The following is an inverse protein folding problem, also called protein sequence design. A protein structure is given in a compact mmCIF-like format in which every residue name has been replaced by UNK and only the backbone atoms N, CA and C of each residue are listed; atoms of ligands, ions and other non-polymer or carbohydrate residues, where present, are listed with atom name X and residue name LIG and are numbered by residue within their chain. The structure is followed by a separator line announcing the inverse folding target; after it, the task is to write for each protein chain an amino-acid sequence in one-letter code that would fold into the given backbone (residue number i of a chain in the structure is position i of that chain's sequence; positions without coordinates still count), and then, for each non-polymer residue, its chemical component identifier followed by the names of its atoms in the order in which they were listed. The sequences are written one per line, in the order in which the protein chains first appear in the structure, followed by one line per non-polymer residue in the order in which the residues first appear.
data_IF_837245572683
#
_entry.id   IF_837245572683
#
_cell.length_a   1.000
_cell.length_b   1.000
_cell.length_c   1.000
_cell.angle_alpha   90.00
_cell.angle_beta   90.00
_cell.angle_gamma   90.00
#
_symmetry.space_group_name_H-M   'P 1'
#
loop_
_entity.id
_entity.type
_entity.pdbx_description
1 polymer ?
#
# COMPACT_ATOMS: atom_id res chain seq x y z
N UNK A 1 8.92 2.72 15.82
CA UNK A 1 8.26 1.61 14.60
C UNK A 1 8.10 2.31 13.70
N UNK A 2 6.76 3.19 13.60
CA UNK A 2 6.46 3.90 12.51
C UNK A 2 7.14 4.27 11.26
N UNK A 3 7.96 5.19 11.91
CA UNK A 3 8.92 6.03 10.91
C UNK A 3 10.02 5.48 10.46
N UNK A 4 10.25 4.02 10.62
CA UNK A 4 11.16 2.79 9.93
C UNK A 4 10.14 2.06 8.88
N UNK A 5 8.78 1.71 9.36
CA UNK A 5 7.97 1.27 8.67
C UNK A 5 7.71 2.36 7.38
N UNK A 6 7.59 3.52 7.48
CA UNK A 6 7.72 4.69 6.40
C UNK A 6 8.38 4.89 5.53
N UNK A 7 9.69 4.96 5.82
CA UNK A 7 10.79 4.94 5.41
C UNK A 7 11.05 3.53 4.58
N UNK A 8 10.73 2.29 5.00
CA UNK A 8 10.47 1.07 3.87
C UNK A 8 9.60 1.40 3.04
N UNK A 9 8.41 1.74 2.94
CA UNK A 9 7.50 2.30 2.39
C UNK A 9 8.01 3.12 0.83
N UNK A 10 8.67 4.10 1.35
CA UNK A 10 8.97 5.38 0.50
C UNK A 10 10.43 4.70 -0.35
N UNK A 11 10.74 3.88 0.43
CA UNK A 11 12.04 2.69 -0.34
C UNK A 11 11.25 2.44 -1.45
N UNK A 12 9.88 1.52 -1.13
CA UNK A 12 9.33 0.50 -2.33
C UNK A 12 8.55 1.29 -3.01
N UNK A 13 8.60 3.13 -3.49
CA UNK A 13 8.23 3.80 -4.03
C UNK A 13 6.25 4.80 -3.72
N UNK A 14 6.01 4.44 -2.32
CA UNK A 14 4.98 4.68 -2.11
C UNK A 14 4.98 5.81 -1.38
N UNK A 15 3.99 6.53 -1.77
CA UNK A 15 3.83 8.36 -0.85
C UNK A 15 2.54 8.12 -0.30
N UNK A 16 1.93 7.14 0.06
CA UNK A 16 0.35 7.08 0.98
C UNK A 16 0.55 5.40 1.12
N UNK A 17 -0.16 5.45 2.70
CA UNK A 17 -0.70 4.33 3.31
C UNK A 17 -1.57 4.73 4.35
N UNK A 18 -2.39 3.60 4.51
CA UNK A 18 -3.37 3.64 5.29
C UNK A 18 -2.80 2.27 6.43
N UNK A 19 -3.76 2.31 7.43
CA UNK A 19 -3.31 1.24 8.91
C UNK A 19 -2.36 1.60 9.56
N UNK A 20 -1.82 2.68 9.55
CA UNK A 20 -0.97 3.20 10.82
C UNK A 20 -1.41 3.41 12.06
N UNK A 21 -0.75 3.59 13.58
CA UNK A 21 -1.42 3.57 14.32
C UNK A 21 -1.43 5.12 14.57
N UNK A 22 -2.85 5.87 15.26
CA UNK A 22 -3.51 6.83 15.41
C UNK A 22 -3.05 7.58 16.36
N UNK A 23 -1.40 8.18 16.30
CA UNK A 23 -1.00 9.07 17.46
C UNK A 23 -0.19 10.53 16.64
N UNK A 24 -0.09 11.01 18.02
CA UNK A 24 0.30 12.06 17.01
C UNK A 24 2.17 12.24 17.01
N UNK A 25 2.49 11.42 17.51
CA UNK A 25 4.46 10.94 16.96
C UNK A 25 4.28 10.14 15.84
N UNK A 26 3.10 9.71 15.33
CA UNK A 26 2.77 9.01 13.50
C UNK A 26 2.68 9.80 12.42
N UNK A 27 2.66 11.18 12.44
CA UNK A 27 2.84 11.78 11.14
C UNK A 27 4.21 11.75 10.83
N UNK A 28 4.27 11.63 9.72
CA UNK A 28 5.50 11.38 9.25
C UNK A 28 5.58 11.18 7.62
N UNK A 29 6.87 11.07 7.67
CA UNK A 29 7.11 10.99 6.10
C UNK A 29 6.46 10.45 4.79
N UNK A 30 5.75 9.42 4.85
CA UNK A 30 4.72 9.09 3.97
C UNK A 30 3.34 9.95 4.25
N UNK A 31 2.80 10.18 3.17
CA UNK A 31 0.87 10.67 3.82
C UNK A 31 0.42 9.46 4.37
N UNK A 32 0.01 10.02 5.56
CA UNK A 32 -0.83 8.87 6.35
C UNK A 32 -2.30 9.04 6.37
N UNK A 33 -2.85 8.72 5.43
CA UNK A 33 -4.59 8.70 4.43
C UNK A 33 -5.52 8.63 6.09
N UNK A 34 -5.19 8.03 6.64
CA UNK A 34 -6.02 7.72 7.78
C UNK A 34 -6.11 9.23 9.10
N UNK A 35 -5.38 9.69 8.84
CA UNK A 35 -4.56 10.48 9.84
C UNK A 35 -4.99 12.30 9.19
N UNK A 36 -4.94 12.06 7.90
CA UNK A 36 -4.90 13.43 6.90
C UNK A 36 -6.38 13.92 6.69
N UNK A 37 -6.89 14.35 7.68
CA UNK A 37 -8.41 15.24 8.27
C UNK A 37 -9.06 15.38 6.28
N UNK A 38 -7.63 16.21 6.16
CA UNK A 38 -8.09 17.12 4.71
C UNK A 38 -8.24 16.09 3.78
N UNK A 39 -8.23 15.11 3.66
CA UNK A 39 -8.21 14.04 2.82
C UNK A 39 -9.65 13.40 2.78
N UNK A 40 -10.75 13.55 3.47
CA UNK A 40 -11.72 12.76 4.17
C UNK A 40 -11.59 12.14 5.18
N UNK A 41 -12.98 11.59 5.61
CA UNK A 41 -12.27 10.41 7.16
C UNK A 41 -12.56 8.60 5.98
N UNK A 42 -11.27 8.46 6.55
CA UNK A 42 -10.57 7.05 5.87
C UNK A 42 -10.44 6.51 7.32
N UNK A 43 -11.44 5.26 7.55
CA UNK A 43 -11.09 4.26 8.51
C UNK A 43 -10.87 2.82 8.18
N UNK A 44 -10.30 2.19 8.85
CA UNK A 44 -9.59 0.76 8.83
C UNK A 44 -9.63 0.23 10.32
N UNK A 45 -9.55 -1.17 9.66
CA UNK A 45 -10.59 -2.36 11.21
C UNK A 45 -9.85 -3.75 10.27
N UNK A 46 -8.79 -4.14 11.41
CA UNK A 46 -8.61 -5.38 11.33
C UNK A 46 -9.34 -6.45 11.98
N UNK A 47 -10.14 -5.93 13.19
CA UNK A 47 -11.02 -7.23 13.13
C UNK A 47 -12.67 -6.57 13.41
N UNK A 48 -12.97 -6.69 11.91
CA UNK A 48 -14.28 -5.69 12.07
C UNK A 48 -15.46 -6.49 12.66
N UNK A 49 -15.09 -8.29 12.80
CA UNK A 49 -16.31 -8.70 13.44
C UNK A 49 -16.28 -8.39 14.69
N UNK A 50 -15.40 -7.86 15.47
CA UNK A 50 -15.33 -7.29 16.91
C UNK A 50 -15.97 -6.07 16.99
N UNK A 51 -15.90 -5.12 16.43
CA UNK A 51 -16.52 -3.81 16.11
C UNK A 51 -17.95 -3.78 17.76
N UNK A 52 -17.86 -2.54 18.11
CA UNK A 52 -18.93 -2.02 18.87
C UNK A 52 -20.00 -1.51 18.11
N UNK A 53 -21.04 -1.27 18.27
CA UNK A 53 -22.07 -0.66 18.00
C UNK A 53 -21.50 0.74 17.79
N UNK A 54 -21.09 1.09 18.63
CA UNK A 54 -20.33 2.66 18.65
C UNK A 54 -19.63 2.73 17.53
N UNK A 55 -18.93 1.76 17.44
CA UNK A 55 -17.51 2.00 16.20
C UNK A 55 -18.23 1.43 14.94
N UNK A 56 -19.33 0.73 15.13
CA UNK A 56 -20.34 0.40 13.66
C UNK A 56 -21.11 1.33 13.43
N UNK A 57 -21.38 2.64 14.13
CA UNK A 57 -22.07 3.48 13.64
C UNK A 57 -21.37 4.64 13.15
N UNK A 58 -20.03 4.99 14.30
CA UNK A 58 -19.16 5.68 13.76
C UNK A 58 -18.60 5.65 11.92
N UNK A 59 -18.68 4.70 11.44
CA UNK A 59 -18.25 3.62 10.23
C UNK A 59 -18.84 4.19 9.33
N UNK A 60 -20.56 3.81 10.06
CA UNK A 60 -21.75 4.36 8.86
C UNK A 60 -21.67 5.83 8.84
N UNK A 61 -21.42 6.56 10.09
CA UNK A 61 -21.62 7.66 9.30
C UNK A 61 -20.47 8.45 8.67
N UNK A 62 -19.46 8.07 8.42
CA UNK A 62 -18.45 8.47 7.68
C UNK A 62 -18.28 8.23 6.26
N UNK A 63 -18.95 6.69 6.20
CA UNK A 63 -19.49 6.41 4.86
C UNK A 63 -21.31 7.22 4.49
N UNK A 64 -21.49 7.68 5.42
CA UNK A 64 -22.75 8.17 4.84
C UNK A 64 -22.25 9.84 4.45
N UNK A 65 -21.14 10.10 4.97
CA UNK A 65 -20.34 11.33 4.61
C UNK A 65 -19.34 11.53 3.70
N UNK A 66 -19.10 10.45 2.74
CA UNK A 66 -18.17 10.35 1.59
C UNK A 66 -17.18 9.51 2.37
N UNK A 67 -16.69 9.20 3.24
CA UNK A 67 -15.74 8.31 4.14
C UNK A 67 -15.54 7.03 3.75
N UNK A 68 -14.69 6.76 3.81
CA UNK A 68 -14.25 4.90 2.84
C UNK A 68 -13.79 4.02 4.47
N UNK A 69 -13.87 3.00 4.00
CA UNK A 69 -13.85 1.94 5.35
C UNK A 69 -13.32 0.61 4.52
N UNK A 70 -11.99 0.27 5.43
CA UNK A 70 -11.03 -1.03 5.00
C UNK A 70 -11.53 -2.13 5.96
N UNK A 71 -11.21 -3.11 5.40
CA UNK A 71 -11.77 -3.98 6.81
C UNK A 71 -10.91 -5.38 6.56
N UNK A 72 -10.23 -6.16 6.90
CA UNK A 72 -9.79 -7.14 6.62
C UNK A 72 -11.04 -8.28 7.09
N UNK A 73 -11.64 -9.27 5.69
CA UNK A 73 -12.56 -10.10 5.71
C UNK A 73 -12.14 -11.41 4.79
N UNK A 74 -12.35 -12.68 4.91
CA UNK A 74 -12.65 -13.61 4.63
C UNK A 74 -10.82 -13.86 4.45
N UNK A 75 -10.31 -13.39 5.71
CA UNK A 75 -8.51 -14.20 5.22
C UNK A 75 -8.53 -15.48 5.91
N UNK A 76 -8.27 -15.77 4.63
CA UNK A 76 -8.62 -17.84 5.32
C UNK A 76 -9.27 -18.67 3.88
N UNK A 77 -8.47 -19.86 4.23
CA UNK A 77 -9.06 -20.80 3.08
C UNK A 77 -10.64 -21.22 2.60
N UNK A 78 -11.14 -20.95 1.49
CA UNK A 78 -12.87 -21.01 1.21
C UNK A 78 -13.07 -22.11 1.96
N UNK A 79 -12.30 -23.25 2.39
CA UNK A 79 -13.01 -24.61 3.18
C UNK A 79 -12.68 -23.97 4.57
N UNK A 80 -12.81 -23.06 4.66
CA UNK A 80 -12.36 -22.78 6.61
C UNK A 80 -13.57 -21.83 6.66
N UNK A 81 -14.90 -22.53 7.41
CA UNK A 81 -15.99 -22.63 8.02
C UNK A 81 -16.19 -20.58 8.64
N UNK A 82 -14.94 -20.52 9.11
CA UNK A 82 -15.56 -19.41 9.88
C UNK A 82 -14.63 -17.87 9.29
N UNK A 83 -13.88 -17.99 8.26
CA UNK A 83 -13.16 -16.85 7.00
C UNK A 83 -14.65 -16.80 5.95
N UNK A 84 -15.34 -17.85 5.49
CA UNK A 84 -16.20 -18.24 4.95
C UNK A 84 -17.70 -17.00 5.15
N UNK A 85 -18.09 -17.72 6.53
CA UNK A 85 -19.40 -16.70 7.25
C UNK A 85 -19.11 -15.44 7.08
N UNK A 86 -17.95 -14.79 7.22
CA UNK A 86 -17.31 -12.93 7.49
C UNK A 86 -18.32 -12.25 7.02
N UNK A 87 -18.48 -12.82 5.13
CA UNK A 87 -18.75 -11.61 4.09
C UNK A 87 -20.68 -12.08 4.39
N UNK A 88 -21.55 -13.32 5.04
CA UNK A 88 -22.89 -12.46 5.50
C UNK A 88 -23.02 -11.99 7.09
N UNK A 89 -21.22 -11.80 7.73
CA UNK A 89 -21.49 -11.19 8.78
C UNK A 89 -21.86 -9.61 8.61
N UNK A 90 -20.61 -9.33 7.53
CA UNK A 90 -20.71 -8.26 6.85
C UNK A 90 -21.89 -7.46 6.65
N UNK A 91 -22.75 -8.58 5.90
CA UNK A 91 -24.07 -8.23 4.98
C UNK A 91 -25.08 -7.73 5.90
N UNK A 92 -24.99 -8.68 6.94
CA UNK A 92 -25.55 -8.85 8.60
C UNK A 92 -25.77 -7.59 9.65
N UNK A 93 -24.18 -6.92 9.28
CA UNK A 93 -23.95 -5.65 9.94
C UNK A 93 -24.30 -4.43 9.35
N UNK A 94 -25.40 -4.72 8.08
CA UNK A 94 -25.16 -3.40 7.35
C UNK A 94 -24.00 -2.79 6.50
N UNK A 95 -22.61 -3.32 6.86
CA UNK A 95 -22.08 -2.47 6.00
C UNK A 95 -21.58 -3.61 4.32
N UNK A 96 -22.10 -3.70 3.91
CA UNK A 96 -22.34 -4.06 2.40
C UNK A 96 -22.80 -2.96 1.82
N UNK A 97 -21.92 -1.54 1.70
CA UNK A 97 -22.84 -0.27 1.26
C UNK A 97 -21.15 0.65 0.43
N UNK A 98 -21.41 1.42 -0.35
CA UNK A 98 -20.73 1.65 -0.63
C UNK A 98 -19.34 2.65 -0.10
N UNK A 99 -18.30 2.98 -0.60
CA UNK A 99 -16.92 3.04 0.36
C UNK A 99 -16.30 2.47 1.29
N UNK A 100 -17.11 1.15 1.46
CA UNK A 100 -16.14 -0.22 2.01
C UNK A 100 -15.61 -1.07 1.15
N UNK A 101 -14.74 -1.56 1.52
CA UNK A 101 -13.90 -2.55 0.85
C UNK A 101 -12.28 -3.16 1.63
N UNK A 102 -12.96 -4.50 1.01
CA UNK A 102 -12.89 -5.53 1.78
C UNK A 102 -11.24 -5.95 1.87
N UNK A 103 -10.28 -6.40 2.23
CA UNK A 103 -8.93 -6.71 2.11
C UNK A 103 -8.79 -7.98 2.54
N UNK A 104 -8.25 -8.84 1.39
CA UNK A 104 -7.77 -10.28 1.02
C UNK A 104 -9.08 -11.13 0.69
N UNK A 105 -10.04 -11.12 1.40
CA UNK A 105 -11.53 -11.95 0.32
C UNK A 105 -10.92 -13.29 0.27
N UNK A 106 -10.14 -13.73 0.55
CA UNK A 106 -9.11 -15.50 -0.46
C UNK A 106 -10.81 -16.47 -0.02
N UNK A 107 -11.22 -15.95 0.96
CA UNK A 107 -12.65 -16.87 1.32
C UNK A 107 -13.36 -16.63 0.63
N UNK A 108 -13.73 -15.56 0.01
CA UNK A 108 -14.60 -14.91 -1.20
C UNK A 108 -15.04 -15.41 -2.57
N UNK A 109 -16.26 -16.07 -2.64
CA UNK A 109 -17.00 -16.65 -3.66
C UNK A 109 -17.50 -15.84 -4.63
N UNK A 110 -17.53 -16.49 -6.33
CA UNK A 110 -18.15 -15.69 -7.77
C UNK A 110 -19.31 -15.00 -6.87
N UNK A 111 -20.36 -15.81 -6.17
CA UNK A 111 -21.40 -14.89 -5.87
C UNK A 111 -21.44 -13.66 -4.75
N UNK A 112 -20.24 -13.53 -4.26
CA UNK A 112 -19.62 -13.00 -2.75
C UNK A 112 -19.50 -11.64 -3.92
N UNK A 113 -18.54 -11.86 -5.04
CA UNK A 113 -18.10 -10.43 -5.71
C UNK A 113 -19.00 -9.96 -6.84
N UNK A 114 -20.27 -10.63 -6.79
CA UNK A 114 -21.60 -10.30 -7.58
C UNK A 114 -22.41 -9.28 -6.60
N UNK A 115 -22.56 -9.66 -5.49
CA UNK A 115 -22.92 -8.71 -4.44
C UNK A 115 -22.08 -7.63 -3.99
N UNK A 116 -20.84 -7.33 -3.97
CA UNK A 116 -19.94 -6.65 -3.63
C UNK A 116 -19.92 -5.75 -5.38
N UNK A 117 -20.14 -6.06 -6.02
CA UNK A 117 -20.19 -4.90 -7.71
C UNK A 117 -21.77 -4.49 -7.76
N UNK A 118 -22.43 -5.43 -7.06
CA UNK A 118 -23.86 -4.37 -6.84
C UNK A 118 -24.10 -3.42 -6.48
N UNK A 119 -23.24 -3.39 -4.53
CA UNK A 119 -23.58 -2.61 -3.52
C UNK A 119 -22.06 -1.48 -3.57
N UNK A 120 -20.68 -1.71 -4.90
CA UNK A 120 -20.00 -1.03 -5.33
C UNK A 120 -19.05 -0.80 -3.90
N UNK A 121 -18.79 -1.93 -3.10
CA UNK A 121 -17.80 -2.15 -2.33
C UNK A 121 -16.62 -2.75 -3.16
N UNK A 122 -15.66 -2.47 -2.70
CA UNK A 122 -14.02 -2.78 -3.28
C UNK A 122 -13.97 -3.57 -2.49
N UNK A 123 -12.24 -4.04 -3.29
CA UNK A 123 -11.33 -5.29 -2.98
C UNK A 123 -9.55 -4.72 -2.94
N UNK A 124 -9.56 -4.99 -2.04
CA UNK A 124 -7.82 -4.70 -1.61
C UNK A 124 -7.03 -6.23 -1.80
N UNK A 125 -6.57 -6.37 -3.36
CA UNK A 125 -5.41 -7.73 -2.75
C UNK A 125 -3.89 -7.33 -2.66
N UNK A 126 -3.86 -8.63 -2.01
CA UNK A 126 -2.40 -8.49 -1.35
C UNK A 126 -1.96 -9.96 -1.87
N UNK A 127 -1.69 -10.03 -2.74
CA UNK A 127 -1.16 -11.49 -3.39
C UNK A 127 0.20 -11.92 -2.83
N UNK A 128 1.00 -11.32 -2.20
CA UNK A 128 1.43 -11.97 -2.16
C UNK A 128 1.66 -12.73 -0.40
N UNK A 129 1.31 -11.95 0.53
CA UNK A 129 0.93 -12.50 1.45
C UNK A 129 -0.39 -13.50 1.78
N UNK A 130 -1.37 -13.62 0.77
CA UNK A 130 -1.93 -14.58 0.87
C UNK A 130 -1.90 -15.75 0.01
N UNK A 131 -0.79 -15.75 -0.77
CA UNK A 131 -0.02 -17.20 -0.70
C UNK A 131 0.93 -17.86 0.57
N UNK A 132 1.76 -16.56 0.81
CA UNK A 132 2.44 -17.19 1.70
C UNK A 132 0.99 -17.59 3.21
N UNK A 133 0.22 -17.66 3.26
CA UNK A 133 -0.42 -17.42 4.36
C UNK A 133 -1.22 -18.99 4.17
N UNK A 134 -2.08 -18.93 3.04
CA UNK A 134 -2.84 -19.65 2.76
C UNK A 134 -2.70 -20.58 1.56
N UNK A 135 -1.54 -20.67 0.45
CA UNK A 135 -0.90 -21.08 -0.69
C UNK A 135 -1.79 -20.96 -1.80
N UNK A 136 -2.90 -19.95 -1.48
CA UNK A 136 -3.69 -19.24 -2.59
C UNK A 136 -3.89 -18.27 -2.50
N UNK A 137 -4.45 -17.05 -3.46
CA UNK A 137 -4.73 -15.97 -3.76
C UNK A 137 -6.04 -15.86 -3.81
N UNK A 138 -6.48 -15.01 -3.30
CA UNK A 138 -8.87 -14.68 -3.76
C UNK A 138 -8.66 -14.76 -5.15
N UNK A 139 -9.99 -15.02 -5.35
CA UNK A 139 -10.38 -15.30 -6.97
C UNK A 139 -10.38 -13.89 -7.62
N UNK A 140 -9.03 -13.24 -8.71
CA UNK A 140 -9.17 -12.05 -8.58
C UNK A 140 -9.85 -11.97 -10.26
N UNK A 141 -9.77 -12.83 -10.78
CA UNK A 141 -10.56 -13.35 -12.02
C UNK A 141 -12.09 -13.03 -11.71
N UNK A 142 -12.73 -14.06 -10.74
CA UNK A 142 -14.17 -13.56 -10.37
C UNK A 142 -14.43 -12.41 -9.92
N UNK A 143 -13.69 -11.69 -9.30
CA UNK A 143 -13.55 -10.29 -9.15
C UNK A 143 -13.50 -9.22 -10.01
N UNK A 144 -13.08 -9.19 -10.84
CA UNK A 144 -12.65 -8.60 -12.57
C UNK A 144 -13.62 -9.24 -13.38
N UNK A 145 -14.08 -10.17 -13.28
CA UNK A 145 -15.37 -10.44 -14.54
C UNK A 145 -16.70 -10.16 -13.55
N UNK A 146 -17.07 -9.82 -12.24
CA UNK A 146 -18.13 -9.25 -11.60
C UNK A 146 -17.64 -7.25 -11.76
N UNK A 147 -16.84 -7.60 -12.42
CA UNK A 147 -16.80 -5.49 -12.13
C UNK A 147 -16.05 -5.04 -10.91
N UNK A 148 -15.98 -5.59 -9.96
CA UNK A 148 -15.25 -5.07 -7.91
C UNK A 148 -14.07 -4.72 -8.50
N UNK A 149 -14.15 -3.14 -8.29
CA UNK A 149 -12.72 -2.08 -8.19
C UNK A 149 -11.92 -2.66 -7.44
N UNK A 150 -10.31 -3.31 -7.84
CA UNK A 150 -9.74 -4.19 -6.68
C UNK A 150 -8.75 -3.12 -6.82
N UNK A 151 -7.85 -2.89 -5.63
CA UNK A 151 -6.75 -2.16 -5.16
C UNK A 151 -5.68 -2.94 -5.24
N UNK A 152 -4.03 -3.00 -4.95
CA UNK A 152 -3.38 -3.74 -4.71
C UNK A 152 -2.51 -3.22 -3.08
N UNK A 153 -2.32 -4.00 -2.26
CA UNK A 153 -1.60 -3.92 -1.42
C UNK A 153 -0.64 -4.39 -1.01
N UNK A 154 0.90 -4.20 -0.32
CA UNK A 154 1.66 -5.66 -0.39
C UNK A 154 1.47 -6.03 1.58
N UNK A 155 0.41 -5.60 2.07
CA UNK A 155 0.12 -6.19 3.49
C UNK A 155 1.27 -5.95 4.11
N UNK A 156 1.59 -6.18 5.75
CA UNK A 156 2.56 -5.98 6.60
C UNK A 156 3.48 -7.05 6.57
N UNK A 157 4.96 -6.33 6.61
CA UNK A 157 6.10 -7.10 5.74
C UNK A 157 6.13 -8.42 6.56
N UNK A 158 6.04 -8.88 7.67
CA UNK A 158 5.89 -10.03 8.38
C UNK A 158 5.33 -11.41 7.64
N UNK A 159 3.88 -10.97 6.83
CA UNK A 159 3.93 -12.24 5.82
C UNK A 159 3.99 -11.22 3.95
N UNK A 160 3.35 -10.19 4.08
CA UNK A 160 4.00 -9.89 2.61
C UNK A 160 4.71 -9.32 2.35
N UNK A 161 4.59 -8.61 1.03
CA UNK A 161 5.70 -7.69 0.47
C UNK A 161 6.44 -6.97 1.36
N UNK A 162 7.64 -6.79 0.74
CA UNK A 162 8.89 -5.43 1.66
C UNK A 162 8.07 -3.75 1.38
N UNK A 163 7.07 -3.70 0.12
CA UNK A 163 6.32 -2.78 -0.14
C UNK A 163 6.14 -2.67 -1.31
N UNK A 164 5.11 -1.87 -1.74
CA UNK A 164 3.99 -1.95 -3.32
C UNK A 164 4.82 -2.09 -4.34
N UNK A 165 6.19 -1.68 -4.69
CA UNK A 165 6.71 -2.25 -5.71
C UNK A 165 7.17 -3.83 -5.60
N UNK A 166 7.73 -4.24 -4.72
CA UNK A 166 7.84 -5.83 -4.22
C UNK A 166 6.41 -6.39 -4.82
N UNK A 167 5.56 -5.73 -4.31
CA UNK A 167 4.43 -6.48 -4.25
C UNK A 167 3.71 -6.64 -5.60
N UNK A 168 3.61 -5.47 -6.23
CA UNK A 168 3.41 -5.29 -8.16
C UNK A 168 4.33 -6.12 -8.92
N UNK A 169 5.93 -6.29 -8.67
CA UNK A 169 6.08 -7.48 -8.85
C UNK A 169 6.18 -8.78 -9.07
N UNK A 170 5.64 -9.23 -7.70
CA UNK A 170 4.73 -10.37 -7.20
C UNK A 170 3.89 -10.46 -8.13
N UNK A 171 2.93 -9.71 -8.08
CA UNK A 171 1.67 -9.54 -8.94
C UNK A 171 1.82 -9.99 -10.51
N UNK A 172 2.76 -9.25 -10.89
CA UNK A 172 2.92 -9.35 -12.12
C UNK A 172 3.62 -10.59 -12.69
N UNK A 173 4.55 -11.02 -12.55
CA UNK A 173 4.95 -12.44 -12.02
C UNK A 173 4.12 -13.43 -11.63
N UNK A 174 3.39 -13.33 -10.59
CA UNK A 174 2.04 -14.72 -10.31
C UNK A 174 1.43 -14.57 -11.52
N UNK A 175 1.03 -13.10 -12.15
CA UNK A 175 0.06 -13.22 -13.35
C UNK A 175 0.30 -13.62 -14.75
N UNK A 176 1.57 -13.50 -14.65
CA UNK A 176 2.24 -14.17 -16.22
C UNK A 176 2.47 -15.52 -16.39
N UNK A 177 2.52 -16.49 -15.04
CA UNK A 177 2.45 -17.32 -14.70
C UNK A 177 1.36 -18.31 -14.99
N UNK A 178 0.15 -17.53 -14.83
CA UNK A 178 -1.07 -18.29 -15.38
C UNK A 178 -0.87 -18.78 -16.79
N UNK A 179 -1.81 -19.75 -17.61
CA UNK A 179 -1.94 -20.51 -18.69
C UNK A 179 -2.67 -19.23 -19.45
N UNK A 180 -3.54 -18.34 -18.73
CA UNK A 180 -4.23 -17.35 -19.31
C UNK A 180 -4.29 -16.11 -18.40
N UNK A 181 -3.05 -15.04 -18.73
CA UNK A 181 -2.46 -13.93 -17.61
C UNK A 181 -3.85 -13.23 -17.63
N UNK A 182 -4.55 -12.64 -16.91
CA UNK A 182 -5.67 -12.26 -16.67
C UNK A 182 -5.46 -10.74 -16.61
N UNK A 183 -4.47 -9.96 -16.07
CA UNK A 183 -4.43 -8.65 -16.16
C UNK A 183 -2.74 -8.18 -17.12
N UNK A 184 -2.97 -7.09 -17.97
CA UNK A 184 -2.27 -6.20 -18.22
C UNK A 184 -1.45 -5.19 -17.18
N UNK A 185 -0.28 -5.15 -17.68
CA UNK A 185 0.78 -3.98 -16.70
C UNK A 185 -0.02 -3.09 -16.29
N UNK A 186 -0.52 -1.98 -17.30
CA UNK A 186 -1.33 -1.01 -17.34
C UNK A 186 -2.52 -1.46 -16.15
N UNK A 187 -3.11 -2.44 -15.97
CA UNK A 187 -4.21 -2.46 -14.92
C UNK A 187 -3.60 -2.45 -14.06
N UNK A 188 -2.69 -3.71 -13.60
CA UNK A 188 -1.51 -3.71 -12.19
C UNK A 188 -1.39 -2.28 -11.88
N UNK A 189 -0.79 -1.40 -12.77
CA UNK A 189 -0.34 -0.34 -12.03
C UNK A 189 -2.26 0.83 -12.16
N UNK A 190 -3.11 0.92 -12.60
CA UNK A 190 -4.09 1.24 -12.58
C UNK A 190 -4.60 0.97 -10.88
N UNK A 191 -4.05 -0.55 -10.55
CA UNK A 191 -4.65 -1.06 -8.97
C UNK A 191 -4.19 -0.62 -7.87
N UNK A 192 -2.77 -0.28 -8.00
CA UNK A 192 -1.86 0.76 -6.85
C UNK A 192 -1.55 1.99 -7.12
N UNK A 193 -2.52 2.42 -8.24
CA UNK A 193 -2.83 3.98 -8.34
C UNK A 193 -4.07 4.21 -8.20
N UNK A 194 -4.83 4.86 -9.52
CA UNK A 194 -6.36 5.03 -9.80
C UNK A 194 -7.55 4.35 -9.14
N UNK A 195 -7.61 2.78 -9.39
CA UNK A 195 -8.49 2.30 -8.17
C UNK A 195 -7.94 2.68 -6.65
N UNK A 196 -6.98 2.57 -6.04
CA UNK A 196 -6.94 2.73 -4.82
C UNK A 196 -7.43 3.86 -4.55
N UNK A 197 -6.95 4.88 -5.24
CA UNK A 197 -7.84 6.45 -4.99
C UNK A 197 -9.11 6.53 -5.34
N UNK A 198 -9.80 5.94 -6.18
CA UNK A 198 -11.27 5.51 -6.26
C UNK A 198 -12.21 4.96 -4.70
N UNK A 199 -11.10 3.76 -4.54
CA UNK A 199 -11.89 2.75 -3.08
C UNK A 199 -11.82 4.31 -2.19
N UNK A 200 -10.69 5.14 -1.59
CA UNK A 200 -9.96 5.90 -0.97
C UNK A 200 -11.24 7.41 -1.14
N UNK A 201 -12.38 7.21 -1.77
CA UNK A 201 -12.64 8.23 -2.92
C UNK A 201 -12.24 9.63 -3.12
N UNK A 202 -10.72 9.29 -3.60
CA UNK A 202 -10.00 10.53 -3.48
C UNK A 202 -9.24 10.63 -4.76
N UNK A 203 -9.77 10.00 -5.75
CA UNK A 203 -9.71 10.28 -7.08
C UNK A 203 -9.44 11.35 -8.17
N UNK A 204 -10.30 12.52 -7.25
CA UNK A 204 -9.83 13.88 -8.02
C UNK A 204 -8.80 14.47 -7.17
N UNK A 205 -8.44 13.78 -6.18
CA UNK A 205 -7.18 14.48 -5.45
C UNK A 205 -5.47 13.36 -5.92
N UNK A 206 -5.68 12.30 -5.71
CA UNK A 206 -4.76 11.21 -5.78
C UNK A 206 -4.97 10.66 -6.68
N UNK A 207 -3.88 9.28 -7.24
CA UNK A 207 -3.76 8.30 -8.14
C UNK A 207 -3.26 8.73 -10.05
N UNK A 208 -3.32 9.74 -10.10
CA UNK A 208 -3.35 10.16 -11.84
C UNK A 208 -2.64 11.43 -11.51
N UNK A 209 -1.79 11.69 -12.53
CA UNK A 209 -1.14 12.90 -12.68
C UNK A 209 -1.75 13.73 -13.39
N UNK A 210 -2.81 14.54 -12.72
CA UNK A 210 -3.53 16.06 -13.56
C UNK A 210 -3.57 16.92 -12.86
N UNK A 211 -3.32 18.03 -13.26
CA UNK A 211 -3.82 19.36 -12.46
C UNK A 211 -4.82 19.65 -11.32
N UNK A 212 -4.63 20.32 -10.56
CA UNK A 212 -4.98 20.45 -9.52
C UNK A 212 -4.77 18.69 -8.45
N UNK A 213 -4.67 17.84 -8.71
CA UNK A 213 -4.15 16.96 -8.17
C UNK A 213 -2.95 17.36 -7.18
N UNK A 214 -2.71 16.15 -5.97
CA UNK A 214 -1.36 16.28 -4.96
C UNK A 214 -0.63 15.94 -5.69
N UNK A 215 0.99 17.02 -6.10
CA UNK A 215 2.25 16.44 -7.05
C UNK A 215 2.53 14.89 -5.74
N UNK A 216 2.10 14.02 -5.50
CA UNK A 216 2.90 12.57 -4.88
C UNK A 216 2.94 11.69 -6.24
N UNK A 217 4.85 12.04 -6.38
CA UNK A 217 5.24 11.50 -7.83
C UNK A 217 5.95 10.32 -7.51
N UNK A 218 5.96 9.46 -7.96
CA UNK A 218 7.28 8.41 -8.08
C UNK A 218 8.01 8.46 -9.31
N UNK A 219 9.36 8.40 -9.91
CA UNK A 219 10.16 8.10 -11.20
C UNK A 219 10.94 7.42 -11.01
N UNK A 220 11.32 6.57 -11.72
CA UNK A 220 11.60 5.11 -11.82
C UNK A 220 13.05 5.28 -12.97
N UNK A 221 13.91 4.60 -12.66
CA UNK A 221 15.06 4.01 -13.74
C UNK A 221 14.44 3.17 -14.38
N UNK A 222 14.54 3.27 -16.03
CA UNK A 222 14.27 2.01 -16.71
C UNK A 222 14.76 0.84 -17.21
N UNK A 223 16.15 1.01 -16.32
CA UNK A 223 17.33 0.28 -15.89
C UNK A 223 17.30 -1.26 -16.73
N UNK A 224 17.02 -2.00 -16.65
CA UNK A 224 16.57 -3.36 -16.59
C UNK A 224 16.82 -3.49 -18.60
N UNK A 225 16.70 -2.33 -19.59
CA UNK A 225 17.18 -2.65 -20.89
C UNK A 225 16.03 -3.32 -21.68
N UNK A 226 16.19 -3.48 -23.63
CA UNK A 226 15.05 -3.78 -23.67
C UNK A 226 13.61 -3.72 -23.60
N UNK A 227 12.32 -4.61 -23.51
CA UNK A 227 11.09 -4.17 -23.54
C UNK A 227 11.10 -2.87 -21.84
N UNK A 228 11.96 -2.72 -21.20
CA UNK A 228 11.53 -1.67 -20.20
C UNK A 228 11.51 -0.60 -21.13
N UNK A 229 12.34 -0.03 -22.08
CA UNK A 229 12.48 1.31 -22.83
C UNK A 229 10.80 1.71 -23.45
N UNK A 230 10.21 0.57 -23.93
CA UNK A 230 9.29 1.13 -24.91
C UNK A 230 8.10 0.57 -24.22
N UNK A 231 7.50 0.18 -23.06
CA UNK A 231 6.25 0.20 -22.16
C UNK A 231 6.88 0.88 -20.85
N UNK A 232 6.13 1.65 -20.64
CA UNK A 232 6.21 2.28 -19.26
C UNK A 232 5.12 1.67 -17.78
N UNK A 233 4.30 1.13 -18.52
CA UNK A 233 3.79 -0.32 -17.55
C UNK A 233 4.51 -1.41 -17.31
N UNK A 234 5.27 -1.23 -18.05
CA UNK A 234 5.95 -2.79 -17.60
C UNK A 234 6.77 -2.61 -16.74
N UNK A 235 7.85 -1.28 -16.86
CA UNK A 235 8.62 -1.13 -16.23
C UNK A 235 8.33 -0.76 -14.75
N UNK A 236 6.93 0.20 -14.96
CA UNK A 236 6.51 0.04 -13.30
C UNK A 236 6.01 -1.01 -12.24
N UNK A 237 5.95 -2.19 -12.83
CA UNK A 237 5.26 -3.49 -12.71
C UNK A 237 6.69 -4.36 -12.55
N UNK A 238 7.44 -4.18 -13.06
CA UNK A 238 8.85 -5.12 -13.08
C UNK A 238 9.96 -4.09 -12.11
N UNK A 239 10.45 -2.94 -11.90
CA UNK A 239 11.17 -2.46 -11.08
C UNK A 239 11.28 -2.94 -9.60
N UNK A 240 12.73 -2.90 -9.32
CA UNK A 240 12.47 -3.06 -7.80
C UNK A 240 13.41 -1.68 -6.89
N UNK A 241 13.37 -1.77 -5.63
CA UNK A 241 13.53 -0.38 -5.08
C UNK A 241 15.00 0.35 -5.58
N UNK A 242 15.57 -0.48 -6.06
CA UNK A 242 17.10 0.41 -6.34
C UNK A 242 16.68 0.77 -7.87
N UNK A 243 15.84 0.66 -8.62
CA UNK A 243 15.41 1.73 -9.64
C UNK A 243 14.62 3.10 -9.57
N UNK A 244 13.89 2.79 -8.27
CA UNK A 244 13.54 4.20 -7.55
C UNK A 244 14.59 5.86 -7.74
N UNK A 245 14.07 6.67 -8.42
CA UNK A 245 15.21 7.59 -8.74
C UNK A 245 14.40 8.88 -7.46
N UNK A 246 13.37 8.74 -7.03
CA UNK A 246 12.97 10.08 -6.77
C UNK A 246 11.17 9.58 -6.14
N UNK A 247 11.08 10.03 -4.95
CA UNK A 247 9.88 9.70 -4.21
C UNK A 247 9.48 11.46 -3.96
N UNK A 248 8.40 11.74 -4.23
CA UNK A 248 7.66 13.34 -3.84
C UNK A 248 6.79 13.16 -3.09
N UNK A 249 6.31 13.37 -2.45
CA UNK A 249 4.87 13.67 -1.28
C UNK A 249 4.26 15.19 -1.18
N UNK A 250 3.13 15.74 -1.61
CA UNK A 250 2.79 16.98 -2.14
C UNK A 250 3.78 18.03 -2.70
N UNK A 251 4.39 17.67 -3.38
CA UNK A 251 5.50 18.25 -4.07
C UNK A 251 7.07 18.53 -3.54
N UNK A 252 7.59 17.85 -2.58
CA UNK A 252 8.35 17.98 -1.44
C UNK A 252 9.13 16.22 -2.06
N UNK A 253 10.18 16.52 -2.29
CA UNK A 253 11.54 15.18 -2.22
C UNK A 253 11.47 14.81 -1.03
N UNK A 254 11.30 13.32 -0.66
CA UNK A 254 11.61 12.90 -0.07
C UNK A 254 12.52 11.54 0.32
N UNK A 255 12.50 11.17 -0.79
CA UNK A 255 13.40 10.14 -0.83
C UNK A 255 14.31 9.88 -2.59
N UNK A 256 15.61 9.83 -2.99
CA UNK A 256 16.00 9.55 -4.03
C UNK A 256 17.24 8.80 -4.16
N UNK A 257 17.93 9.17 -5.47
CA UNK A 257 19.15 9.22 -5.92
C UNK A 257 19.92 10.68 -5.39
N UNK A 258 21.30 10.47 -4.52
CA UNK A 258 21.92 12.07 -4.42
C UNK A 258 21.92 12.77 -5.59
N UNK A 259 22.18 12.42 -6.35
CA UNK A 259 22.31 12.68 -7.79
C UNK A 259 21.33 14.26 -8.18
N UNK A 260 20.42 13.21 -8.01
CA UNK A 260 18.42 14.14 -8.40
C UNK A 260 18.49 15.08 -7.64
N UNK A 261 18.36 14.81 -6.24
CA UNK A 261 18.37 15.66 -5.01
C UNK A 261 18.80 16.98 -5.46
N UNK A 262 20.27 16.85 -5.26
CA UNK A 262 21.10 17.93 -5.70
C UNK A 262 20.77 19.48 -6.42
N UNK A 263 20.18 18.49 -7.74
CA UNK A 263 19.81 19.17 -8.58
C UNK A 263 17.94 19.79 -8.39
N UNK A 264 16.99 19.04 -7.64
CA UNK A 264 15.57 19.88 -7.35
C UNK A 264 16.02 20.63 -6.11
N UNK A 265 16.51 20.20 -4.96
CA UNK A 265 16.56 20.68 -3.54
C UNK A 265 17.39 22.10 -3.70
N UNK A 266 18.73 22.32 -4.35
CA UNK A 266 19.95 22.91 -4.11
C UNK A 266 20.98 22.15 -2.67
N UNK A 267 21.44 23.41 -1.98
CA UNK A 267 21.93 23.10 -0.98
C UNK A 267 22.00 22.90 0.33
N UNK A 268 20.46 23.42 0.68
CA UNK A 268 19.85 23.57 2.09
C UNK A 268 18.71 22.74 2.31
N UNK A 269 18.85 21.42 1.62
CA UNK A 269 18.54 20.30 2.30
C UNK A 269 19.01 19.31 2.85
N UNK A 270 19.03 18.94 3.97
CA UNK A 270 19.73 17.70 5.21
C UNK A 270 19.17 16.54 4.85
N UNK A 271 19.80 15.87 3.85
CA UNK A 271 19.99 14.92 3.22
C UNK A 271 20.97 13.89 4.60
N UNK A 272 20.07 12.26 4.36
CA UNK A 272 20.76 11.01 4.90
C UNK A 272 20.56 10.23 4.05
N UNK A 273 22.20 9.58 4.15
CA UNK A 273 22.51 8.68 3.16
C UNK A 273 21.62 7.34 3.76
N UNK A 274 21.17 6.78 3.06
CA UNK A 274 21.09 4.95 3.08
C UNK A 274 21.33 4.50 2.02
N UNK A 275 21.73 2.86 2.67
CA UNK A 275 21.72 1.99 1.14
C UNK A 275 20.67 1.04 1.31
N UNK A 276 20.25 0.84 -0.12
CA UNK A 276 19.19 0.25 -0.96
C UNK A 276 19.87 -0.75 -2.01
N UNK A 277 20.11 -1.84 -1.37
CA UNK A 277 20.68 -3.03 -1.93
C UNK A 277 21.76 -2.71 -3.06
N UNK A 278 23.06 -2.18 -1.77
CA UNK A 278 24.43 -1.84 -2.59
C UNK A 278 24.00 -0.41 -3.28
N UNK A 279 22.88 0.20 -3.66
CA UNK A 279 22.91 1.21 -4.39
C UNK A 279 22.55 2.57 -3.42
N UNK A 280 23.62 3.52 -3.22
CA UNK A 280 23.34 4.74 -2.36
C UNK A 280 22.06 5.39 -2.75
N UNK A 281 21.58 5.56 -1.87
CA UNK A 281 20.43 6.44 -2.10
C UNK A 281 20.40 7.55 -0.93
N UNK A 282 19.39 8.20 -0.52
CA UNK A 282 19.10 9.39 -0.01
C UNK A 282 17.58 9.76 0.76
N UNK A 283 17.65 10.24 2.22
CA UNK A 283 16.06 10.61 2.60
C UNK A 283 16.25 12.06 3.20
N UNK A 284 14.85 12.64 2.91
CA UNK A 284 14.99 14.03 3.54
C UNK A 284 14.31 13.87 5.14
N UNK A 285 14.97 13.64 5.90
CA UNK A 285 14.22 13.02 7.35
C UNK A 285 14.15 14.27 8.43
N UNK A 286 15.32 14.94 8.26
CA UNK A 286 15.13 16.58 9.04
C UNK A 286 14.30 17.15 8.83
N UNK A 287 13.47 17.33 7.53
CA UNK A 287 13.39 17.94 6.81
C UNK A 287 11.36 17.86 7.77
N UNK A 288 11.41 16.79 7.92
CA UNK A 288 10.13 16.34 8.75
C UNK A 288 9.81 16.35 10.12
N UNK A 289 11.24 15.83 10.95
CA UNK A 289 11.45 15.84 12.52
C UNK A 289 12.18 16.83 12.80
N UNK A 290 12.61 17.54 12.18
CA UNK A 290 13.85 18.32 12.23
C UNK A 290 15.22 18.08 12.48
N UNK A 291 16.21 19.16 12.58
CA UNK A 291 18.03 19.00 12.06
C UNK A 291 18.12 18.00 13.74
N UNK A 292 17.78 17.58 14.56
CA UNK A 292 18.38 17.49 15.57
C UNK A 292 18.12 15.56 15.59
N UNK A 293 16.86 14.81 14.84
CA UNK A 293 16.16 13.89 14.10
C UNK A 293 16.24 13.24 13.09
N UNK A 294 17.74 11.63 13.39
CA UNK A 294 17.75 11.57 12.09
C UNK A 294 17.29 9.54 11.95
N UNK A 295 16.98 9.65 11.03
CA UNK A 295 16.80 7.98 10.27
C UNK A 295 17.87 6.81 11.36
N UNK A 296 19.17 7.36 11.26
CA UNK A 296 19.92 6.51 11.79
C UNK A 296 20.03 6.26 13.50
N UNK A 297 19.41 7.76 14.03
CA UNK A 297 18.94 7.63 15.22
C UNK A 297 17.81 6.36 15.69
N UNK A 298 16.56 6.35 14.73
CA UNK A 298 15.45 5.33 14.49
C UNK A 298 15.84 3.99 14.83
N UNK A 299 16.94 3.73 13.55
CA UNK A 299 17.38 2.43 13.40
C UNK A 299 18.17 1.94 14.87
N UNK A 300 19.29 2.86 15.51
CA UNK A 300 20.04 2.21 16.50
C UNK A 300 19.13 2.17 17.60
N UNK A 301 18.11 2.92 17.75
CA UNK A 301 16.97 2.58 18.84
C UNK A 301 15.89 1.64 18.26
N UNK A 302 15.68 1.52 17.56
CA UNK A 302 14.86 -0.06 16.99
C UNK A 302 15.94 -1.49 17.37
N UNK A 303 17.03 -1.02 16.94
CA UNK A 303 18.00 -2.33 17.10
C UNK A 303 18.15 -2.78 18.14
N UNK A 304 18.57 -1.59 19.43
CA UNK A 304 18.42 -1.85 20.51
C UNK A 304 17.15 -2.46 21.59
N UNK A 305 16.11 -2.15 21.37
CA UNK A 305 15.07 -2.47 21.54
C UNK A 305 14.55 -3.91 21.02
N UNK A 306 15.21 -4.23 19.76
CA UNK A 306 14.71 -5.44 19.22
C UNK A 306 15.85 -6.75 19.74
N UNK A 307 16.72 -6.20 20.09
CA UNK A 307 18.21 -7.04 20.97
C UNK A 307 17.50 -7.76 21.98
N UNK A 308 16.66 -7.12 22.56
CA UNK A 308 16.04 -7.59 24.53
C UNK A 308 15.24 -8.67 23.73
N UNK A 309 14.93 -8.86 22.95
CA UNK A 309 13.73 -9.93 22.52
C UNK A 309 14.65 -10.97 21.03
N UNK A 310 15.91 -10.62 21.39
CA UNK A 310 16.75 -11.46 20.21
C UNK A 310 16.39 -11.49 18.72
N UNK A 311 15.90 -10.35 18.64
CA UNK A 311 15.72 -10.08 17.63
C UNK A 311 16.38 -8.79 16.40
N UNK A 312 16.65 -9.13 15.30
CA UNK A 312 17.29 -8.01 14.77
C UNK A 312 16.87 -7.13 13.69
N UNK A 313 16.41 -5.64 13.61
CA UNK A 313 15.96 -5.08 12.61
C UNK A 313 15.89 -5.87 11.09
N UNK A 314 15.22 -5.79 10.80
CA UNK A 314 14.99 -6.45 9.07
C UNK A 314 15.74 -5.17 8.17
N UNK A 315 16.16 -5.38 6.93
CA UNK A 315 16.11 -4.37 6.11
C UNK A 315 15.45 -3.82 5.53
N UNK A 316 15.52 -2.89 4.70
CA UNK A 316 14.37 -1.78 4.50
C UNK A 316 14.16 -2.34 3.24
N UNK A 317 14.39 -3.22 2.46
CA UNK A 317 14.79 -3.93 1.34
C UNK A 317 14.93 -5.43 1.45
N UNK A 318 14.37 -6.73 0.78
CA UNK A 318 15.33 -7.76 0.50
C UNK A 318 15.60 -7.65 -1.05
N UNK A 319 16.91 -8.26 -0.97
CA UNK A 319 17.57 -8.03 -1.91
C UNK A 319 17.74 -9.06 -3.17
N UNK A 320 17.29 -9.93 -2.48
CA UNK A 320 17.99 -11.56 -2.70
C UNK A 320 19.32 -12.02 -2.81
N UNK A 321 20.05 -11.50 -1.52
CA UNK A 321 21.61 -12.28 -1.15
C UNK A 321 21.51 -14.03 -1.43
#
# INVERSE_FOLDING_TARGET
MQHYAEVKAITQGTTSVIGSLLEPCNRGLVRNLNDDLTLGKILYNVSPLEMTETEAKVAKDALASNGSLFIHLGEGLPNDAASTREFAMLKGRGLLIPGVSLIHGVALKPSDFNEMAKAKVGLVWSPCSNLQLYGQTVDVEAAKTNGVITALAPDWSPTGSDGLLTDLNFAATWNAGLEHPLFHDHTLVQMATSNAAKLLHLEKRLGSLQEGFLADVLVLNPSHGGQSMDDAFWTITHSTPEDVLLVMIGGKPVYDDPAIMKRLTGAMVMLEPIDICGVQKSISFAEEFGPQRTFRQTQAALSTALRQWSRKLAPLSDCGV
#
